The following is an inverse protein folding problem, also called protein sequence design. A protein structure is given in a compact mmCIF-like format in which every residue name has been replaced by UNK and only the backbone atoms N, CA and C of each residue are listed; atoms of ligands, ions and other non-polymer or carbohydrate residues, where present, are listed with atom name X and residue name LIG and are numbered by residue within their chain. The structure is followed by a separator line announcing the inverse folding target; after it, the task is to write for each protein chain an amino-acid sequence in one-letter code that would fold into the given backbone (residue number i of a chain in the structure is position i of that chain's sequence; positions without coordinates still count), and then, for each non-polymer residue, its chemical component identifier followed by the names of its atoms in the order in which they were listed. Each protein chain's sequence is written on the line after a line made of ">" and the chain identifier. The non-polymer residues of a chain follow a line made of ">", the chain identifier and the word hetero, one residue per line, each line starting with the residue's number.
data_IF_880988676927
#
_entry.id   IF_880988676927
#
_cell.length_a   1.000
_cell.length_b   1.000
_cell.length_c   1.000
_cell.angle_alpha   90.00
_cell.angle_beta   90.00
_cell.angle_gamma   90.00
#
_symmetry.space_group_name_H-M   'P 1'
#
loop_
_entity.id
_entity.type
_entity.pdbx_description
1 polymer ?
#
# COMPACT_ATOMS: atom_id res chain seq x y z
N UNK A 1 -18.81 -0.24 -31.40
CA UNK A 1 -18.19 0.89 -30.52
C UNK A 1 -18.82 1.45 -29.09
N UNK A 2 -17.92 1.01 -28.17
CA UNK A 2 -18.27 0.70 -26.60
C UNK A 2 -17.79 2.03 -26.15
N UNK A 3 -19.09 3.03 -26.19
CA UNK A 3 -19.08 3.92 -24.87
C UNK A 3 -18.93 3.67 -23.34
N UNK A 4 -18.08 3.28 -22.90
CA UNK A 4 -17.86 3.50 -21.23
C UNK A 4 -18.08 4.69 -20.93
N UNK A 5 -19.31 5.27 -20.79
CA UNK A 5 -19.20 6.57 -20.17
C UNK A 5 -18.18 6.69 -19.12
N UNK A 6 -17.35 7.23 -18.70
CA UNK A 6 -16.23 6.94 -18.03
C UNK A 6 -16.95 8.56 -16.91
N UNK A 7 -17.47 7.73 -15.73
CA UNK A 7 -17.71 8.54 -14.83
C UNK A 7 -16.16 8.66 -14.51
N UNK A 8 -15.90 10.65 -14.31
CA UNK A 8 -14.51 10.91 -14.25
C UNK A 8 -14.15 10.84 -12.87
N UNK A 9 -13.72 9.31 -12.55
CA UNK A 9 -12.74 8.97 -11.51
C UNK A 9 -11.91 9.59 -11.69
N UNK A 10 -11.21 10.32 -10.54
CA UNK A 10 -9.80 11.25 -10.27
C UNK A 10 -9.09 9.81 -10.61
N UNK A 11 -7.54 10.11 -11.27
CA UNK A 11 -6.50 9.32 -11.81
C UNK A 11 -6.19 8.49 -10.12
N UNK A 12 -6.25 9.00 -8.88
CA UNK A 12 -6.44 8.55 -7.62
C UNK A 12 -7.04 7.50 -7.59
N UNK A 13 -8.33 7.51 -7.77
CA UNK A 13 -9.35 6.66 -7.32
C UNK A 13 -9.17 5.46 -8.56
N UNK A 14 -9.27 5.83 -9.40
CA UNK A 14 -9.04 4.47 -10.47
C UNK A 14 -7.50 3.98 -10.27
N UNK A 15 -6.65 4.34 -9.61
CA UNK A 15 -5.45 3.41 -9.61
C UNK A 15 -5.62 2.66 -8.21
N UNK A 16 -6.54 3.10 -7.79
CA UNK A 16 -7.28 2.52 -6.21
C UNK A 16 -7.88 1.09 -6.39
N UNK A 17 -8.70 1.20 -7.77
CA UNK A 17 -9.88 0.86 -7.64
C UNK A 17 -8.99 -0.49 -8.40
N UNK A 18 -7.88 -0.33 -9.64
CA UNK A 18 -7.09 -1.53 -10.20
C UNK A 18 -6.06 -2.15 -9.83
N UNK A 19 -5.70 -1.28 -7.82
CA UNK A 19 -4.96 -2.20 -7.34
C UNK A 19 -5.83 -3.43 -6.04
N UNK A 20 -6.81 -2.79 -6.26
CA UNK A 20 -7.78 -3.78 -5.42
C UNK A 20 -7.94 -4.84 -6.41
N UNK A 21 -8.05 -4.92 -7.69
CA UNK A 21 -8.77 -5.52 -8.31
C UNK A 21 -7.33 -6.57 -9.05
N UNK A 22 -6.26 -6.21 -8.76
CA UNK A 22 -4.89 -6.91 -8.93
C UNK A 22 -4.22 -7.30 -7.43
N UNK A 23 -4.81 -7.04 -6.47
CA UNK A 23 -4.92 -7.83 -5.11
C UNK A 23 -5.59 -8.60 -5.29
N UNK A 24 -6.94 -8.68 -5.16
CA UNK A 24 -7.85 -10.05 -5.56
C UNK A 24 -7.37 -10.92 -6.60
N UNK A 25 -7.04 -10.53 -7.95
CA UNK A 25 -6.43 -11.49 -8.90
C UNK A 25 -4.89 -12.25 -8.29
N UNK A 26 -4.11 -11.45 -7.51
CA UNK A 26 -2.87 -12.16 -7.02
C UNK A 26 -3.39 -13.30 -5.80
N UNK A 27 -4.71 -12.68 -5.16
CA UNK A 27 -4.85 -14.13 -4.08
C UNK A 27 -5.32 -15.22 -4.53
N UNK A 28 -6.45 -14.61 -5.80
CA UNK A 28 -6.63 -16.07 -6.59
C UNK A 28 -5.69 -16.77 -7.08
N UNK A 29 -4.85 -16.00 -7.94
CA UNK A 29 -2.98 -16.59 -7.92
C UNK A 29 -2.94 -17.67 -7.30
N UNK A 30 -2.43 -16.79 -5.93
CA UNK A 30 -1.71 -17.25 -4.89
C UNK A 30 -1.98 -19.10 -4.11
N UNK A 31 -3.54 -18.80 -4.19
CA UNK A 31 -4.27 -19.86 -3.82
C UNK A 31 -4.01 -21.01 -4.81
N UNK A 32 -4.42 -20.77 -6.09
CA UNK A 32 -3.94 -22.12 -7.32
C UNK A 32 -2.35 -22.25 -7.29
N UNK A 33 -1.70 -21.40 -6.95
CA UNK A 33 -0.35 -21.89 -6.87
C UNK A 33 0.24 -23.04 -5.67
N UNK A 34 -0.29 -22.51 -4.07
CA UNK A 34 -0.78 -23.32 -3.75
C UNK A 34 -1.23 -24.55 -4.06
N UNK A 35 -1.93 -24.72 -4.16
CA UNK A 35 -2.77 -25.90 -4.50
C UNK A 35 -1.74 -27.03 -5.57
N UNK A 36 -1.35 -26.49 -6.86
CA UNK A 36 -0.50 -27.07 -7.45
C UNK A 36 0.79 -27.45 -6.61
N UNK A 37 1.44 -26.58 -5.64
CA UNK A 37 2.61 -27.26 -4.61
C UNK A 37 2.43 -28.17 -4.01
N UNK A 38 1.07 -28.46 -3.34
CA UNK A 38 0.61 -28.84 -2.08
C UNK A 38 -0.09 -30.67 -2.82
N UNK A 39 -0.91 -30.25 -4.27
CA UNK A 39 -1.67 -31.30 -4.08
C UNK A 39 -0.77 -32.52 -5.49
N UNK A 40 -0.29 -33.31 -5.52
CA UNK A 40 0.69 -34.01 -6.42
C UNK A 40 -0.57 -34.26 -7.82
N UNK A 41 -1.52 -34.44 -7.28
CA UNK A 41 -2.63 -35.16 -8.20
C UNK A 41 -3.58 -34.21 -9.35
N UNK A 42 -3.09 -33.00 -8.73
CA UNK A 42 -3.70 -31.09 -9.42
C UNK A 42 -3.12 -31.80 -11.11
N UNK A 43 -4.29 -32.31 -11.79
CA UNK A 43 -4.36 -31.72 -13.78
C UNK A 43 -3.41 -30.40 -14.04
N UNK A 44 -2.14 -30.82 -14.24
CA UNK A 44 -1.34 -29.95 -15.34
C UNK A 44 -1.54 -29.88 -16.41
N UNK A 45 -2.57 -30.06 -17.06
CA UNK A 45 -3.20 -29.83 -18.68
C UNK A 45 -4.39 -29.30 -18.68
N UNK A 46 -5.01 -28.28 -19.13
CA UNK A 46 -5.88 -27.46 -19.39
C UNK A 46 -6.28 -27.44 -20.87
N UNK A 47 -7.54 -26.87 -21.30
CA UNK A 47 -7.58 -26.92 -22.81
C UNK A 47 -6.74 -26.17 -23.51
N UNK A 48 -6.16 -25.10 -23.04
CA UNK A 48 -5.20 -23.95 -23.58
C UNK A 48 -3.87 -23.92 -22.89
N UNK A 49 -3.63 -24.42 -22.19
CA UNK A 49 -2.74 -24.24 -21.39
C UNK A 49 -1.82 -25.32 -20.60
N UNK A 50 -0.71 -25.51 -20.65
CA UNK A 50 0.09 -26.48 -19.47
C UNK A 50 0.52 -25.98 -18.24
N UNK A 51 0.83 -26.32 -17.01
CA UNK A 51 1.62 -25.95 -16.00
C UNK A 51 2.28 -27.04 -15.89
N UNK A 52 3.68 -26.53 -15.16
CA UNK A 52 5.18 -27.21 -15.04
C UNK A 52 5.49 -26.84 -13.75
N UNK A 53 5.82 -27.40 -13.01
CA UNK A 53 6.56 -26.95 -11.47
C UNK A 53 8.09 -26.86 -11.84
N UNK A 54 8.95 -25.83 -12.21
CA UNK A 54 10.28 -26.00 -12.36
C UNK A 54 11.24 -25.40 -11.01
N UNK A 55 11.99 -26.09 -11.22
CA UNK A 55 12.72 -26.05 -9.91
C UNK A 55 14.29 -25.24 -10.19
N UNK A 56 14.79 -24.09 -9.98
CA UNK A 56 15.81 -23.68 -10.41
C UNK A 56 16.40 -23.54 -8.92
N UNK A 57 18.00 -23.31 -8.99
CA UNK A 57 18.80 -23.38 -7.73
C UNK A 57 19.84 -22.66 -8.24
N UNK A 58 20.18 -21.28 -7.53
CA UNK A 58 21.50 -20.33 -7.72
C UNK A 58 21.93 -20.30 -6.31
N UNK A 59 22.83 -20.18 -6.67
CA UNK A 59 23.83 -19.59 -5.58
C UNK A 59 23.45 -18.29 -5.31
N UNK A 60 23.47 -17.62 -4.11
CA UNK A 60 23.85 -16.30 -3.58
C UNK A 60 24.57 -15.80 -2.53
N UNK A 61 25.32 -15.22 -2.93
CA UNK A 61 25.72 -14.33 -1.98
C UNK A 61 25.66 -13.99 -1.12
N UNK A 62 25.87 -14.51 0.49
CA UNK A 62 25.24 -13.76 0.94
C UNK A 62 26.32 -12.56 2.02
N UNK A 63 25.98 -11.10 1.87
CA UNK A 63 26.09 -10.25 2.60
C UNK A 63 27.11 -10.25 3.55
N UNK A 64 26.02 -10.99 4.67
CA UNK A 64 26.19 -11.06 6.11
C UNK A 64 27.76 -11.90 6.28
N UNK A 65 27.73 -12.76 5.46
CA UNK A 65 28.72 -13.38 6.27
C UNK A 65 30.15 -13.29 5.61
N UNK A 66 30.08 -12.09 4.25
CA UNK A 66 31.61 -11.60 4.06
C UNK A 66 32.48 -10.33 4.99
N UNK A 67 33.73 -11.10 5.29
CA UNK A 67 34.56 -10.03 5.87
C UNK A 67 33.92 -8.45 6.11
N UNK A 68 34.61 -7.60 7.46
CA UNK A 68 33.81 -6.60 7.78
C UNK A 68 34.35 -5.55 6.79
N UNK A 69 36.07 -6.32 6.14
CA UNK A 69 36.66 -4.80 5.53
C UNK A 69 36.13 -4.80 4.20
N UNK A 70 35.90 -5.68 3.25
CA UNK A 70 35.12 -5.63 1.86
C UNK A 70 32.77 -5.09 2.29
N UNK A 71 32.56 -5.66 3.82
CA UNK A 71 31.10 -4.76 3.95
C UNK A 71 30.85 -3.79 4.11
N UNK A 72 32.09 -3.09 4.83
CA UNK A 72 32.00 -1.58 5.29
C UNK A 72 32.74 -0.30 4.31
N UNK A 73 33.55 -1.17 3.24
CA UNK A 73 34.10 -0.37 2.21
C UNK A 73 33.06 0.09 1.37
N UNK A 74 33.18 1.64 1.32
CA UNK A 74 32.57 2.08 0.23
C UNK A 74 32.31 1.74 -0.97
N UNK A 75 33.37 1.36 -1.79
CA UNK A 75 34.33 1.23 -2.96
C UNK A 75 33.36 -0.14 -3.66
N UNK A 76 32.87 -0.71 -2.38
CA UNK A 76 31.99 -2.19 -2.86
C UNK A 76 30.31 -1.71 -2.45
N UNK A 77 29.81 -0.22 -2.53
CA UNK A 77 29.13 -0.16 -2.17
C UNK A 77 28.14 0.85 -3.22
N UNK A 78 26.91 0.68 -3.57
CA UNK A 78 26.07 1.98 -4.15
C UNK A 78 24.92 2.23 -4.12
N UNK A 79 24.54 3.52 -4.51
CA UNK A 79 23.66 3.89 -4.15
C UNK A 79 22.07 3.45 -5.05
N UNK A 80 21.25 2.73 -4.17
CA UNK A 80 19.84 2.25 -4.86
C UNK A 80 18.59 3.08 -4.59
N UNK A 81 18.41 3.77 -5.55
CA UNK A 81 17.15 4.65 -4.90
C UNK A 81 15.77 3.80 -5.76
N UNK A 82 15.12 4.18 -4.99
CA UNK A 82 13.76 3.12 -4.97
C UNK A 82 12.55 4.02 -4.95
N UNK A 83 12.03 4.74 -6.20
CA UNK A 83 10.57 5.35 -5.73
C UNK A 83 9.28 4.23 -5.70
N UNK A 84 8.85 4.48 -4.39
CA UNK A 84 7.25 3.39 -4.25
C UNK A 84 6.14 4.07 -4.53
N UNK A 85 5.07 4.05 -5.52
CA UNK A 85 3.85 4.59 -5.16
C UNK A 85 3.05 4.13 -3.96
N UNK A 86 2.52 4.82 -3.24
CA UNK A 86 1.86 4.15 -2.27
C UNK A 86 0.15 4.86 -2.11
N UNK A 87 -0.84 4.44 -2.02
CA UNK A 87 -2.18 4.33 -2.31
C UNK A 87 -2.13 4.39 -0.94
N UNK A 88 -3.49 5.36 -0.03
CA UNK A 88 -3.76 5.70 1.24
C UNK A 88 -5.33 5.80 0.81
N UNK A 89 -6.25 5.16 1.58
CA UNK A 89 -7.70 6.25 1.48
C UNK A 89 -7.26 7.44 2.37
N UNK A 90 -7.96 8.90 1.37
CA UNK A 90 -8.07 9.92 1.89
C UNK A 90 -9.34 10.09 2.74
N UNK A 91 -9.17 10.91 4.05
CA UNK A 91 -10.54 10.65 4.84
C UNK A 91 -10.11 12.44 4.45
N UNK A 92 -11.74 12.57 3.51
CA UNK A 92 -11.50 14.29 3.96
C UNK A 92 -12.42 14.74 5.01
N UNK A 93 -12.94 14.05 5.73
CA UNK A 93 -13.44 14.64 7.21
C UNK A 93 -12.61 14.82 8.19
N UNK A 94 -12.13 14.32 8.36
CA UNK A 94 -10.45 14.39 9.31
C UNK A 94 -9.51 15.94 9.06
N UNK A 95 -9.90 16.68 7.94
CA UNK A 95 -9.40 18.19 7.51
C UNK A 95 -10.10 18.91 7.56
N UNK A 96 -10.90 18.91 8.50
CA UNK A 96 -12.33 20.13 8.11
C UNK A 96 -12.39 20.42 9.24
N UNK A 97 -12.36 20.63 10.55
CA UNK A 97 -12.40 21.44 11.41
C UNK A 97 -11.21 21.36 12.28
N UNK A 98 -10.86 22.85 12.58
CA UNK A 98 -10.07 23.44 13.86
C UNK A 98 -11.70 23.42 14.66
N UNK A 99 -11.15 23.08 16.14
CA UNK A 99 -11.95 23.37 17.30
C UNK A 99 -12.18 24.20 17.64
N UNK A 100 -13.38 25.37 17.22
CA UNK A 100 -13.71 25.97 17.79
C UNK A 100 -14.20 26.17 19.04
N UNK A 101 -13.11 26.26 19.93
CA UNK A 101 -13.24 26.58 21.39
C UNK A 101 -14.08 27.78 21.50
N UNK A 102 -15.43 27.69 22.05
CA UNK A 102 -16.38 28.61 22.05
C UNK A 102 -15.83 29.04 23.93
N UNK A 103 -15.12 30.05 23.15
CA UNK A 103 -14.48 31.26 24.52
C UNK A 103 -16.14 31.52 25.31
N UNK A 104 -16.43 30.84 26.61
CA UNK A 104 -17.48 31.48 27.26
C UNK A 104 -17.12 32.82 27.25
N UNK A 105 -18.29 33.99 27.49
CA UNK A 105 -18.05 35.38 27.71
C UNK A 105 -18.09 34.80 29.50
N UNK A 106 -16.63 35.19 29.76
CA UNK A 106 -16.74 35.75 31.28
C UNK A 106 -17.46 37.25 31.70
N UNK A 107 -18.11 36.90 32.84
CA UNK A 107 -19.54 37.72 33.36
C UNK A 107 -18.95 38.40 34.01
N UNK A 108 -18.60 39.41 33.46
CA UNK A 108 -17.54 40.57 34.11
C UNK A 108 -19.05 41.52 34.73
N UNK A 109 -18.75 41.37 35.96
CA UNK A 109 -19.74 41.93 37.26
C UNK A 109 -20.02 43.74 37.22
N UNK A 110 -21.15 44.31 37.10
CA UNK A 110 -21.28 45.45 36.84
C UNK A 110 -21.78 45.53 38.47
N UNK A 111 -20.82 46.25 39.29
CA UNK A 111 -21.32 46.72 40.75
C UNK A 111 -21.45 48.14 40.62
N UNK A 112 -22.55 48.32 40.43
CA UNK A 112 -22.90 50.07 40.61
C UNK A 112 -23.55 50.27 42.04
N UNK A 113 -22.46 50.81 42.77
CA UNK A 113 -22.48 51.28 44.65
C UNK A 113 -22.90 53.07 43.78
N UNK A 114 -24.43 53.62 44.59
CA UNK A 114 -24.71 54.63 44.73
C UNK A 114 -26.43 54.58 45.93
N UNK A 115 -26.21 55.20 46.99
CA UNK A 115 -25.22 56.50 47.71
C UNK A 115 -26.39 57.07 47.82
N UNK A 116 -27.01 57.75 48.56
CA UNK A 116 -28.03 58.50 48.58
C UNK A 116 -29.34 58.55 49.81
#
# INVERSE_FOLDING_TARGET
>A
MFHHCFEPRTPADELAQIRAQIAQLKRREAELREAYLTQPDMPCLGRWTKVEIVTSRRQVLEPRLLPPEIRSDPAFQREKVTRTLQTRPHDPTRNRLPELVRDRPVNVGLRLVSGG
#
